data_IF_200727962204
#
_entry.id   IF_200727962204
#
_cell.length_a   1.000
_cell.length_b   1.000
_cell.length_c   1.000
_cell.angle_alpha   90.00
_cell.angle_beta   90.00
_cell.angle_gamma   90.00
#
_symmetry.space_group_name_H-M   'P 1'
#
loop_
_entity.id
_entity.type
_entity.pdbx_description
1 polymer ?
#
# COMPACT_ATOMS: atom_id res chain seq x y z
N UNK A 1 -2.41 11.37 8.81
CA UNK A 1 -0.94 11.35 8.61
C UNK A 1 -0.82 10.77 7.04
N UNK A 2 -0.13 11.71 6.59
CA UNK A 2 0.45 11.30 5.35
C UNK A 2 1.07 9.59 4.74
N UNK A 3 0.66 9.50 3.59
CA UNK A 3 1.74 8.07 3.34
C UNK A 3 2.61 8.74 2.00
N UNK A 4 3.33 7.77 2.91
CA UNK A 4 4.43 8.03 1.50
C UNK A 4 5.17 6.97 1.21
N UNK A 5 5.77 6.68 -0.09
CA UNK A 5 5.98 5.41 -1.08
C UNK A 5 7.11 5.01 -0.27
N UNK A 6 7.64 5.52 0.62
CA UNK A 6 8.73 4.77 1.31
C UNK A 6 8.38 3.45 2.29
N UNK A 7 7.31 4.34 2.79
CA UNK A 7 6.31 3.55 3.54
C UNK A 7 6.09 2.26 2.87
N UNK A 8 6.03 0.73 4.58
CA UNK A 8 6.04 -0.50 3.93
C UNK A 8 4.32 -0.91 3.79
N UNK A 9 3.91 -1.76 3.50
CA UNK A 9 2.42 -1.86 3.59
C UNK A 9 1.81 -2.40 4.96
N UNK A 10 2.65 -3.09 5.97
CA UNK A 10 2.24 -3.15 7.21
C UNK A 10 2.42 -2.08 8.11
N UNK A 11 3.37 -1.10 7.65
CA UNK A 11 3.26 0.40 8.41
C UNK A 11 1.61 1.37 7.93
N UNK A 12 1.35 1.20 6.78
CA UNK A 12 0.35 1.83 6.11
C UNK A 12 -0.98 1.02 6.94
N UNK A 13 -1.20 -0.03 6.57
CA UNK A 13 -2.33 -0.45 7.33
C UNK A 13 -2.77 -0.47 9.03
N UNK A 14 -1.34 -0.40 9.58
CA UNK A 14 -1.33 0.01 11.07
C UNK A 14 -1.73 1.38 11.58
N UNK A 15 -1.08 2.05 10.59
CA UNK A 15 -1.46 3.48 10.65
C UNK A 15 -3.09 3.70 10.40
N UNK A 16 -3.44 3.51 9.05
CA UNK A 16 -4.79 3.75 8.43
C UNK A 16 -6.04 2.21 8.32
N UNK A 17 -6.30 1.66 9.07
CA UNK A 17 -7.11 0.39 8.73
C UNK A 17 -7.29 0.57 7.39
N UNK A 18 -8.10 1.61 6.83
CA UNK A 18 -8.79 1.50 5.74
C UNK A 18 -8.32 0.99 4.89
N UNK A 19 -6.90 1.60 4.88
CA UNK A 19 -5.40 1.15 3.36
C UNK A 19 -5.62 0.07 2.75
N UNK A 20 -5.77 -1.26 3.71
CA UNK A 20 -6.15 -2.24 3.38
C UNK A 20 -6.77 -2.59 2.36
N UNK A 21 -8.61 -1.80 2.03
CA UNK A 21 -9.19 -1.89 1.53
C UNK A 21 -8.92 -1.03 0.42
N UNK A 22 -8.97 -0.14 -0.06
CA UNK A 22 -7.33 0.80 -1.03
C UNK A 22 -6.88 0.31 -1.46
N UNK A 23 -5.86 -0.74 -1.03
CA UNK A 23 -4.58 -1.83 -1.61
C UNK A 23 -5.36 -3.28 -2.11
N UNK A 24 -6.01 -3.60 -1.56
CA UNK A 24 -7.36 -4.23 -2.07
C UNK A 24 -7.72 -4.09 -3.51
N UNK A 25 -7.95 -2.83 -3.15
CA UNK A 25 -9.22 -2.49 -4.57
C UNK A 25 -7.88 -1.94 -5.69
N UNK A 26 -6.87 -2.08 -5.59
CA UNK A 26 -5.98 -1.64 -6.68
C UNK A 26 -4.90 -3.26 -6.99
N UNK A 27 -5.53 -4.12 -6.57
CA UNK A 27 -5.21 -5.28 -7.23
C UNK A 27 -4.61 -6.60 -6.03
N UNK A 28 -4.14 -5.48 -4.87
CA UNK A 28 -3.36 -6.29 -4.17
C UNK A 28 -3.62 -6.93 -2.85
N UNK A 29 -4.05 -8.65 -3.37
CA UNK A 29 -4.88 -9.35 -2.58
C UNK A 29 -3.71 -10.06 -1.12
N UNK A 30 -3.21 -9.78 -1.73
CA UNK A 30 -1.84 -10.71 -0.69
C UNK A 30 -1.13 -9.65 0.95
N UNK A 31 -1.88 -8.56 0.97
CA UNK A 31 -1.39 -7.90 1.92
C UNK A 31 -1.33 -8.29 3.33
N UNK A 32 -2.25 -9.30 3.98
CA UNK A 32 -2.03 -10.12 5.09
C UNK A 32 -0.58 -10.66 5.72
N UNK A 33 0.09 -10.92 4.54
CA UNK A 33 1.14 -12.11 4.76
C UNK A 33 2.41 -11.29 5.23
N UNK A 34 3.06 -11.58 5.93
CA UNK A 34 4.55 -10.52 6.91
C UNK A 34 5.16 -10.57 5.60
N UNK A 35 5.59 -11.10 4.54
CA UNK A 35 6.82 -10.64 3.55
C UNK A 35 5.70 -9.71 2.64
N UNK A 36 4.94 -9.90 2.50
CA UNK A 36 4.31 -8.58 1.66
C UNK A 36 4.37 -7.50 2.54
N UNK A 37 3.95 -7.33 3.51
CA UNK A 37 3.56 -6.21 4.80
C UNK A 37 5.06 -4.90 4.78
N UNK A 38 6.54 -6.65 4.50
CA UNK A 38 7.49 -5.74 4.37
C UNK A 38 7.83 -5.20 3.01
N UNK A 39 7.32 -5.20 2.26
CA UNK A 39 7.62 -4.53 1.05
C UNK A 39 7.08 -3.06 1.23
N UNK A 40 7.78 -1.87 0.51
CA UNK A 40 7.41 -0.83 0.59
C UNK A 40 6.27 -0.68 -0.54
N UNK A 41 5.13 0.60 -0.72
CA UNK A 41 4.14 1.06 -1.08
C UNK A 41 4.81 0.80 -2.77
N UNK A 42 6.04 1.71 -3.30
CA UNK A 42 6.93 1.47 -3.88
C UNK A 42 7.02 0.37 -4.43
N UNK A 43 7.38 -0.50 -3.84
CA UNK A 43 8.15 -1.98 -4.52
C UNK A 43 6.88 -2.53 -4.90
N UNK A 44 5.40 -2.67 -3.81
CA UNK A 44 4.35 -3.51 -4.48
C UNK A 44 3.89 -2.78 -5.55
N UNK A 45 3.84 -1.28 -5.72
CA UNK A 45 3.36 -0.74 -7.29
C UNK A 45 4.32 -1.20 -8.66
N UNK A 46 5.81 -1.26 -8.39
CA UNK A 46 6.15 -1.85 -9.31
C UNK A 46 5.79 -3.03 -9.83
N UNK A 47 5.96 -4.25 -8.64
CA UNK A 47 5.44 -5.56 -8.85
C UNK A 47 3.98 -5.85 -9.32
N UNK A 48 3.37 -4.96 -9.03
CA UNK A 48 1.78 -5.20 -9.35
C UNK A 48 1.11 -4.43 -10.81
N UNK A 49 2.28 -3.45 -11.19
CA UNK A 49 2.21 -2.46 -12.03
C UNK A 49 1.12 -1.56 -11.87
N UNK A 50 1.05 -0.82 -10.47
CA UNK A 50 -0.14 0.31 -10.68
C UNK A 50 1.14 1.67 -10.67
N UNK A 51 0.60 2.83 -10.63
CA UNK A 51 0.81 3.56 -10.35
C UNK A 51 0.64 4.23 -9.13
N UNK A 52 1.79 4.67 -8.69
CA UNK A 52 2.35 4.89 -7.51
C UNK A 52 1.69 6.08 -6.88
N UNK A 53 1.74 7.01 -7.66
CA UNK A 53 0.93 8.10 -7.86
C UNK A 53 -0.55 8.40 -7.26
N UNK A 54 -1.00 7.54 -8.18
CA UNK A 54 -2.56 7.35 -8.13
C UNK A 54 -2.65 6.83 -6.65
N UNK A 55 -2.35 5.80 -6.38
CA UNK A 55 -1.96 5.11 -4.99
C UNK A 55 -1.83 5.71 -3.88
N UNK A 56 -1.05 6.61 -3.73
CA UNK A 56 -0.60 7.45 -2.45
C UNK A 56 -2.08 8.66 -2.72
N UNK A 57 -2.16 9.07 -3.92
CA UNK A 57 -3.27 10.02 -3.74
C UNK A 57 -4.73 9.20 -3.33
N UNK A 58 -4.98 7.83 -3.36
CA UNK A 58 -6.24 7.18 -2.58
C UNK A 58 -5.80 6.85 -1.38
N UNK A 59 -4.62 7.05 -0.91
CA UNK A 59 -4.35 6.64 0.49
C UNK A 59 -4.63 7.52 0.93
N UNK A 60 -4.47 9.01 0.80
CA UNK A 60 -4.23 10.23 1.29
C UNK A 60 -5.38 11.09 1.39
N UNK A 61 -6.51 10.38 0.51
CA UNK A 61 -7.66 11.21 0.33
C UNK A 61 -8.62 11.03 1.51
#
# INVERSE_FOLDING_TARGET
MKMTKEMTIGQVIRAEPKAAQILMSFGMGCIGCPSSQAETLEEASMVHGINIDKLLEALNS
#
